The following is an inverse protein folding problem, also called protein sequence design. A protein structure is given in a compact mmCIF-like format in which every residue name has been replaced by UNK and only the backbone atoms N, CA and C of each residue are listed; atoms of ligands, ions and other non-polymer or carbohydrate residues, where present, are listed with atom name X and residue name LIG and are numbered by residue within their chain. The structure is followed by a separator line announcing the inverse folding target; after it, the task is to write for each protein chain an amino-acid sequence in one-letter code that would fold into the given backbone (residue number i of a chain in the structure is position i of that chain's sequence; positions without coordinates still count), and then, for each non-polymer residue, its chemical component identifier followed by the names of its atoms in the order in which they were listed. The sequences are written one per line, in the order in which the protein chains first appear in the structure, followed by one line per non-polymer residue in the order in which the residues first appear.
data_IF_179108092037
#
_entry.id   IF_179108092037
#
_cell.length_a   1.000
_cell.length_b   1.000
_cell.length_c   1.000
_cell.angle_alpha   90.00
_cell.angle_beta   90.00
_cell.angle_gamma   90.00
#
_symmetry.space_group_name_H-M   'P 1'
#
loop_
_entity.id
_entity.type
_entity.pdbx_description
1 polymer ?
#
# COMPACT_ATOMS: atom_id res chain seq x y z
N UNK A 1 -16.99 9.93 -35.10
CA UNK A 1 -16.12 9.65 -35.32
C UNK A 1 -14.91 10.96 -34.10
N UNK A 2 -15.86 11.69 -34.09
CA UNK A 2 -14.79 12.71 -33.28
C UNK A 2 -14.89 12.54 -32.13
N UNK A 3 -15.50 11.85 -30.94
CA UNK A 3 -15.30 11.14 -29.67
C UNK A 3 -14.32 10.77 -28.96
N UNK A 4 -13.66 10.38 -30.02
CA UNK A 4 -11.96 9.56 -29.98
C UNK A 4 -10.85 10.19 -30.02
N UNK A 5 -11.11 11.36 -30.51
CA UNK A 5 -9.91 12.93 -30.48
C UNK A 5 -9.64 13.76 -29.47
N UNK A 6 -10.66 13.58 -28.24
CA UNK A 6 -10.80 14.44 -27.31
C UNK A 6 -8.88 13.63 -26.36
N UNK A 7 -8.46 14.55 -26.19
CA UNK A 7 -7.22 14.19 -25.62
C UNK A 7 -7.42 14.18 -24.52
N UNK A 8 -7.23 13.12 -23.47
CA UNK A 8 -6.90 13.10 -21.73
C UNK A 8 -6.34 14.07 -21.32
N UNK A 9 -6.87 15.24 -21.04
CA UNK A 9 -6.70 16.21 -19.93
C UNK A 9 -7.33 16.14 -19.24
N UNK A 10 -6.17 15.36 -17.94
CA UNK A 10 -6.50 15.80 -16.63
C UNK A 10 -5.57 15.45 -16.33
N UNK A 11 -4.91 16.71 -15.52
CA UNK A 11 -3.29 16.58 -15.43
C UNK A 11 -3.00 15.03 -14.74
N UNK A 12 -2.23 14.35 -15.36
CA UNK A 12 -0.94 13.43 -14.94
C UNK A 12 -0.53 13.82 -13.58
N UNK A 13 -0.87 14.59 -12.43
CA UNK A 13 0.08 15.00 -11.97
C UNK A 13 1.39 13.78 -11.02
N UNK A 14 2.55 13.92 -11.14
CA UNK A 14 3.37 13.50 -10.78
C UNK A 14 3.73 13.11 -8.89
N UNK A 15 3.72 12.07 -8.34
CA UNK A 15 3.75 11.16 -7.30
C UNK A 15 4.41 10.18 -6.13
N UNK A 16 3.30 9.50 -5.48
CA UNK A 16 4.28 8.83 -5.22
C UNK A 16 2.95 7.91 -4.76
N UNK A 17 3.30 6.42 -5.39
CA UNK A 17 2.48 5.43 -4.50
C UNK A 17 2.29 4.73 -3.10
N UNK A 18 1.75 4.84 -2.16
CA UNK A 18 2.26 4.38 -0.68
C UNK A 18 0.55 3.20 -0.27
N UNK A 19 1.52 2.42 0.13
CA UNK A 19 0.52 1.53 1.04
C UNK A 19 0.69 1.52 2.47
N UNK A 20 -0.23 1.34 3.61
CA UNK A 20 -0.41 1.75 4.72
C UNK A 20 -1.37 0.27 5.19
N UNK A 21 -1.26 0.47 6.48
CA UNK A 21 -2.15 -1.11 7.39
C UNK A 21 -2.99 0.20 8.16
N UNK A 22 -4.11 -0.16 8.22
CA UNK A 22 -5.38 0.57 8.71
C UNK A 22 -5.87 -0.31 10.22
N UNK A 23 -5.18 0.72 11.46
CA UNK A 23 -5.87 -0.23 12.84
C UNK A 23 -6.44 0.60 13.15
N UNK A 24 -8.02 0.05 14.08
CA UNK A 24 -8.77 0.31 14.89
C UNK A 24 -8.03 0.59 15.80
N UNK A 25 -8.60 2.53 16.41
CA UNK A 25 -7.73 2.90 17.04
C UNK A 25 -8.78 2.62 18.54
N UNK A 26 -9.71 1.40 18.64
CA UNK A 26 -9.71 0.88 19.64
C UNK A 26 -9.25 -0.16 20.52
N UNK A 27 -8.23 -1.00 19.75
CA UNK A 27 -6.75 -1.55 20.13
C UNK A 27 -6.14 -0.73 20.92
N UNK A 28 -5.56 -0.96 22.33
CA UNK A 28 -4.64 -0.01 23.06
C UNK A 28 -3.20 -0.32 22.71
N UNK A 29 -2.69 -0.88 22.15
CA UNK A 29 -1.70 -1.53 21.75
C UNK A 29 -1.00 -1.14 20.21
N UNK A 30 0.29 -0.42 19.97
CA UNK A 30 0.84 0.06 18.91
C UNK A 30 0.24 -1.26 18.24
N UNK A 31 0.35 -1.04 16.75
CA UNK A 31 0.73 -2.48 16.10
C UNK A 31 1.41 -2.93 15.56
N UNK A 32 2.32 -4.72 15.39
CA UNK A 32 3.66 -4.26 14.70
C UNK A 32 4.35 -3.94 13.69
N UNK A 33 4.70 -2.86 13.26
CA UNK A 33 4.50 -1.83 12.17
C UNK A 33 5.81 -2.88 11.35
N UNK A 34 6.97 -2.79 12.39
CA UNK A 34 8.26 -3.16 12.07
C UNK A 34 8.35 -5.04 11.74
N UNK A 35 7.25 -5.62 12.07
CA UNK A 35 7.10 -6.86 11.71
C UNK A 35 6.73 -7.05 10.47
N UNK A 36 5.43 -5.89 10.01
CA UNK A 36 5.11 -5.92 8.87
C UNK A 36 5.68 -5.19 7.71
N UNK A 37 6.68 -4.39 8.15
CA UNK A 37 7.53 -4.01 6.76
C UNK A 37 8.72 -5.41 6.84
N UNK A 38 9.18 -5.91 8.14
CA UNK A 38 9.73 -6.75 7.38
C UNK A 38 9.56 -7.90 7.01
N UNK A 39 8.38 -8.16 6.60
CA UNK A 39 7.14 -9.28 5.61
C UNK A 39 7.61 -8.87 3.94
N UNK A 40 8.02 -7.56 3.86
CA UNK A 40 8.14 -6.86 2.65
C UNK A 40 9.55 -7.06 2.07
N UNK A 41 10.42 -7.51 3.30
CA UNK A 41 12.00 -7.58 2.85
C UNK A 41 12.63 -8.85 2.39
N UNK A 42 13.05 -9.19 1.52
CA UNK A 42 13.61 -10.74 1.39
C UNK A 42 14.56 -11.19 2.34
N UNK A 43 14.41 -12.58 2.78
CA UNK A 43 14.58 -13.16 4.03
C UNK A 43 16.13 -13.18 3.62
N UNK A 44 17.06 -12.92 4.63
CA UNK A 44 18.08 -13.28 4.91
C UNK A 44 18.62 -14.87 4.82
N UNK A 45 19.60 -15.33 4.31
CA UNK A 45 19.63 -16.83 4.35
C UNK A 45 19.76 -17.63 5.13
N UNK A 46 20.01 -16.83 6.35
CA UNK A 46 19.38 -17.80 7.34
C UNK A 46 18.86 -17.12 8.72
N UNK A 47 17.54 -17.31 9.11
CA UNK A 47 17.11 -17.08 10.25
C UNK A 47 16.57 -18.15 11.26
N UNK A 48 17.56 -18.32 12.03
CA UNK A 48 17.53 -18.90 13.37
C UNK A 48 15.88 -18.60 14.03
N UNK A 49 15.31 -19.40 14.80
CA UNK A 49 14.12 -19.38 15.83
C UNK A 49 13.93 -18.41 16.83
N UNK A 50 14.10 -17.57 16.09
CA UNK A 50 13.05 -16.24 16.34
C UNK A 50 11.34 -16.19 16.03
N UNK A 51 10.30 -15.46 16.56
CA UNK A 51 9.09 -15.55 16.21
C UNK A 51 9.03 -15.16 14.61
N UNK A 52 8.52 -15.49 13.90
CA UNK A 52 7.90 -15.16 12.50
C UNK A 52 7.13 -13.60 12.60
N UNK A 53 8.28 -12.66 11.46
CA UNK A 53 7.28 -11.64 11.72
C UNK A 53 5.40 -11.98 11.16
N UNK A 54 5.26 -12.91 10.54
CA UNK A 54 3.56 -12.75 10.25
C UNK A 54 3.07 -13.45 11.07
N UNK A 55 3.51 -14.14 11.99
CA UNK A 55 2.85 -14.31 13.29
C UNK A 55 2.30 -13.05 14.40
N UNK A 56 3.28 -12.40 14.39
CA UNK A 56 3.04 -11.26 15.27
C UNK A 56 2.37 -10.48 14.57
N UNK A 57 2.12 -9.70 13.05
CA UNK A 57 1.19 -8.98 12.61
C UNK A 57 -0.36 -9.57 12.77
N UNK A 58 -0.48 -11.46 12.31
CA UNK A 58 -1.44 -11.93 12.43
C UNK A 58 -1.95 -11.93 14.21
N UNK A 59 -1.60 -11.62 15.01
CA UNK A 59 -2.22 -10.99 16.68
C UNK A 59 -2.83 -10.04 16.68
N UNK A 60 -2.47 -9.08 15.77
CA UNK A 60 -3.47 -7.40 15.40
C UNK A 60 -3.85 -7.32 14.13
N UNK A 61 -4.17 -8.85 13.23
CA UNK A 61 -5.24 -8.69 12.21
C UNK A 61 -6.73 -8.66 12.69
N UNK A 62 -7.73 -8.33 12.23
CA UNK A 62 -9.27 -8.68 12.43
C UNK A 62 -9.35 -9.70 13.13
N UNK A 63 -9.94 -9.85 13.95
CA UNK A 63 -9.92 -11.62 14.64
C UNK A 63 -11.56 -11.61 13.87
N UNK A 64 -12.27 -10.77 13.48
CA UNK A 64 -13.82 -10.94 12.61
C UNK A 64 -14.37 -11.79 11.84
N UNK A 65 -12.88 -12.26 10.69
CA UNK A 65 -12.58 -12.53 10.11
C UNK A 65 -13.77 -14.21 9.82
N UNK A 66 -14.92 -14.57 9.26
CA UNK A 66 -15.01 -15.70 9.25
C UNK A 66 -14.74 -16.50 8.26
N UNK A 67 -13.27 -17.09 8.31
CA UNK A 67 -12.28 -17.87 7.60
C UNK A 67 -11.33 -17.85 7.85
N UNK A 68 -10.95 -19.33 7.87
CA UNK A 68 -9.62 -19.94 7.84
C UNK A 68 -8.37 -18.29 7.56
N UNK A 69 -7.90 -17.80 8.33
CA UNK A 69 -7.11 -17.12 8.65
C UNK A 69 -7.05 -15.63 8.65
N UNK A 70 -6.58 -15.29 9.74
CA UNK A 70 -6.68 -13.75 9.97
C UNK A 70 -6.12 -12.41 9.31
N UNK A 71 -6.74 -11.67 9.09
CA UNK A 71 -6.52 -10.65 7.79
C UNK A 71 -6.70 -9.27 7.85
N UNK A 72 -6.02 -8.55 7.30
CA UNK A 72 -5.02 -7.26 7.82
C UNK A 72 -6.11 -6.39 6.46
N UNK A 73 -5.77 -4.92 6.74
CA UNK A 73 -6.89 -4.04 6.07
C UNK A 73 -6.16 -3.21 5.25
N UNK A 74 -5.07 -3.31 4.19
CA UNK A 74 -4.34 -2.20 3.71
C UNK A 74 -5.27 -0.82 2.99
N UNK A 75 -4.78 0.28 2.86
CA UNK A 75 -5.10 1.55 1.91
C UNK A 75 -4.09 1.11 0.91
N UNK A 76 -4.33 1.64 -0.14
CA UNK A 76 -2.99 2.33 -1.04
C UNK A 76 -3.60 3.52 -2.01
N UNK A 77 -2.93 4.01 -2.14
CA UNK A 77 -3.12 5.73 -2.61
C UNK A 77 -2.44 6.32 -2.98
N UNK A 78 -2.05 7.33 -3.55
CA UNK A 78 -0.87 8.15 -3.81
C UNK A 78 -0.84 10.12 -3.34
N UNK A 79 0.32 9.99 -3.27
CA UNK A 79 -0.08 11.99 -3.12
C UNK A 79 1.80 12.23 -3.68
N UNK A 80 1.91 13.72 -4.33
CA UNK A 80 2.83 14.27 -4.24
C UNK A 80 3.85 14.28 -2.87
N UNK A 81 3.11 14.77 -1.97
CA UNK A 81 3.18 14.73 -0.88
C UNK A 81 2.34 13.44 0.45
N UNK A 82 3.05 12.27 0.57
CA UNK A 82 2.82 11.26 1.40
C UNK A 82 2.72 12.05 2.70
N UNK A 83 3.42 13.01 3.34
CA UNK A 83 3.83 13.16 4.61
C UNK A 83 2.12 14.34 5.23
N UNK A 84 2.23 14.99 4.02
CA UNK A 84 1.08 16.21 4.47
C UNK A 84 -0.36 15.39 4.25
N UNK A 85 -0.28 14.48 3.13
CA UNK A 85 -1.54 13.55 2.87
C UNK A 85 -1.99 12.45 4.32
N UNK A 86 -0.90 12.17 4.79
CA UNK A 86 -1.20 11.22 5.55
C UNK A 86 -1.90 11.75 7.40
N UNK A 87 -0.93 12.96 7.79
CA UNK A 87 -1.93 14.24 8.51
C UNK A 87 -2.90 14.31 7.78
N UNK A 88 -3.57 14.66 6.79
CA UNK A 88 -3.93 14.65 6.87
C UNK A 88 -5.59 13.92 7.13
N UNK A 89 -4.94 12.75 6.43
CA UNK A 89 -6.40 11.49 6.58
C UNK A 89 -6.49 10.80 7.80
N UNK A 90 -5.13 11.17 8.53
CA UNK A 90 -5.38 10.65 10.47
C UNK A 90 -6.67 11.61 10.89
N UNK A 91 -6.76 12.73 10.33
CA UNK A 91 -7.61 13.69 10.84
C UNK A 91 -9.37 13.57 10.77
N UNK A 92 -9.25 12.84 9.26
CA UNK A 92 -10.50 12.76 8.32
C UNK A 92 -11.24 11.19 8.83
N UNK A 93 -10.48 10.28 9.08
CA UNK A 93 -10.76 9.04 9.22
C UNK A 93 -10.81 7.97 10.66
N UNK A 94 -9.76 8.84 11.27
CA UNK A 94 -9.57 8.38 12.83
C UNK A 94 -8.81 7.02 12.84
N UNK A 95 -8.67 6.36 11.90
CA UNK A 95 -7.86 5.82 11.89
C UNK A 95 -6.23 5.22 12.67
N UNK A 96 -5.57 4.84 13.24
CA UNK A 96 -3.93 5.16 13.30
C UNK A 96 -2.83 4.51 11.92
N UNK A 97 -2.75 5.41 11.28
CA UNK A 97 -1.55 4.79 10.24
C UNK A 97 -0.04 4.45 10.18
N UNK A 98 -0.34 3.31 9.44
CA UNK A 98 1.71 3.09 9.43
C UNK A 98 2.10 2.63 8.18
N UNK A 99 2.64 3.42 8.34
CA UNK A 99 2.87 3.61 6.29
C UNK A 99 3.71 2.00 6.73
N UNK A 100 3.82 1.17 5.23
CA UNK A 100 4.38 0.05 5.05
C UNK A 100 5.33 0.11 4.15
N UNK A 101 4.83 1.01 3.44
CA UNK A 101 6.12 0.97 2.23
C UNK A 101 5.67 2.15 1.15
N UNK A 102 6.55 2.92 0.14
CA UNK A 102 5.91 3.97 -0.65
C UNK A 102 6.76 3.52 -1.91
N UNK A 103 6.47 4.02 -3.03
CA UNK A 103 7.23 3.52 -4.21
C UNK A 103 7.08 4.82 -5.18
N UNK A 104 8.06 4.84 -6.25
CA UNK A 104 8.79 3.88 -6.32
C UNK A 104 10.00 3.59 -5.14
N UNK A 105 10.11 1.98 -4.62
CA UNK A 105 10.90 1.86 -3.81
C UNK A 105 12.38 1.57 -3.89
N UNK A 106 13.04 2.83 -3.74
CA UNK A 106 14.48 2.63 -3.44
C UNK A 106 14.98 1.99 -2.50
N UNK A 107 15.62 0.50 -2.68
CA UNK A 107 16.33 0.06 -2.01
C UNK A 107 16.94 0.60 -1.44
N UNK A 108 17.62 0.67 0.15
CA UNK A 108 18.96 0.94 0.38
C UNK A 108 20.09 -0.04 0.49
N UNK A 109 20.28 0.01 -1.04
CA UNK A 109 21.33 -1.42 -1.49
C UNK A 109 22.73 -0.21 -2.09
N UNK A 110 23.71 -0.06 -1.58
CA UNK A 110 24.79 0.38 -2.12
C UNK A 110 24.65 1.15 -3.49
N UNK A 111 24.31 1.83 -3.60
CA UNK A 111 24.84 2.94 -4.76
C UNK A 111 26.06 4.15 -4.06
N UNK A 112 27.40 3.41 -4.96
CA UNK A 112 28.19 4.21 -4.73
C UNK A 112 28.34 5.75 -4.19
N UNK A 113 29.36 6.16 -4.12
CA UNK A 113 29.43 7.65 -3.69
C UNK A 113 29.47 8.79 -4.50
N UNK A 114 28.41 8.79 -4.86
CA UNK A 114 28.05 9.94 -6.34
C UNK A 114 26.73 10.21 -6.80
N UNK A 115 25.52 9.21 -6.32
CA UNK A 115 24.25 8.96 -7.02
C UNK A 115 23.15 9.34 -6.06
N UNK A 116 22.82 10.36 -5.76
CA UNK A 116 21.95 11.11 -4.92
C UNK A 116 20.43 10.79 -5.62
N UNK A 117 20.58 9.89 -6.62
CA UNK A 117 18.83 9.86 -6.96
C UNK A 117 17.51 10.08 -6.01
N UNK A 118 17.59 11.52 -6.03
CA UNK A 118 16.12 11.47 -5.58
C UNK A 118 14.99 10.23 -5.91
N UNK A 119 13.92 9.78 -5.29
CA UNK A 119 13.10 8.84 -5.79
C UNK A 119 12.32 9.48 -6.73
N UNK A 120 12.58 9.05 -7.83
CA UNK A 120 11.63 9.56 -9.37
C UNK A 120 9.94 9.75 -8.60
N UNK A 121 9.65 10.39 -8.82
CA UNK A 121 7.84 10.48 -8.65
C UNK A 121 7.31 9.56 -10.13
N UNK A 122 6.63 9.00 -9.71
CA UNK A 122 5.82 8.21 -10.83
C UNK A 122 5.48 9.08 -11.79
N UNK A 123 5.10 9.75 -13.02
CA UNK A 123 4.49 10.71 -13.57
C UNK A 123 3.13 10.51 -14.03
N UNK A 124 2.75 9.42 -13.98
CA UNK A 124 1.53 9.28 -14.02
C UNK A 124 0.56 8.40 -13.39
N UNK A 125 0.87 9.09 -11.43
CA UNK A 125 0.65 8.29 -10.50
C UNK A 125 -1.35 8.30 -10.38
N UNK A 126 -2.07 8.64 -10.99
CA UNK A 126 -3.06 8.85 -11.04
C UNK A 126 -4.08 7.69 -11.67
N UNK A 127 -2.62 7.35 -12.87
CA UNK A 127 -3.37 5.97 -13.54
C UNK A 127 -2.62 4.93 -12.98
N UNK A 128 -1.90 5.08 -12.59
CA UNK A 128 -1.17 3.70 -11.56
C UNK A 128 -2.00 3.69 -10.46
N UNK A 129 -2.09 4.32 -9.55
CA UNK A 129 -3.00 4.08 -8.73
C UNK A 129 -4.50 3.63 -9.34
N UNK A 130 -4.82 4.05 -9.86
CA UNK A 130 -6.48 3.24 -10.71
C UNK A 130 -5.92 2.17 -11.54
N UNK A 131 -5.10 1.61 -11.94
CA UNK A 131 -4.82 0.18 -12.55
C UNK A 131 -4.56 -0.47 -11.39
N UNK A 132 -3.92 -0.02 -10.32
CA UNK A 132 -3.61 -1.30 -8.97
C UNK A 132 -4.53 -1.09 -8.18
N UNK A 133 -5.42 -0.50 -8.12
CA UNK A 133 -7.16 -0.31 -7.75
C UNK A 133 -7.65 -1.67 -8.53
N UNK A 134 -7.95 -1.31 -9.73
CA UNK A 134 -8.41 -2.61 -10.41
C UNK A 134 -8.03 -4.08 -10.53
N UNK A 135 -6.79 -4.37 -10.75
CA UNK A 135 -5.86 -5.52 -10.33
C UNK A 135 -6.42 -6.09 -9.24
N UNK A 136 -6.02 -5.56 -7.78
CA UNK A 136 -6.28 -5.77 -6.38
C UNK A 136 -7.85 -6.45 -6.72
N UNK A 137 -8.60 -5.81 -7.07
CA UNK A 137 -10.48 -5.30 -7.01
C UNK A 137 -10.55 -6.75 -7.76
N UNK A 138 -10.22 -7.09 -8.92
CA UNK A 138 -10.26 -8.36 -10.07
C UNK A 138 -9.60 -9.62 -9.11
N UNK A 139 -8.86 -9.30 -8.19
CA UNK A 139 -8.16 -10.54 -6.97
C UNK A 139 -9.05 -10.39 -6.51
N UNK A 140 -10.11 -10.06 -5.99
CA UNK A 140 -11.09 -10.18 -5.24
C UNK A 140 -10.95 -9.39 -3.76
N UNK A 141 -9.62 -9.08 -3.91
CA UNK A 141 -8.98 -8.27 -2.39
C UNK A 141 -9.21 -6.88 -1.65
N UNK A 142 -10.58 -6.21 -2.65
CA UNK A 142 -11.27 -5.07 -2.41
C UNK A 142 -12.08 -5.52 -1.05
N UNK A 143 -11.64 -4.47 0.31
CA UNK A 143 -12.94 -4.78 1.25
C UNK A 143 -14.42 -4.42 1.27
N UNK A 144 -14.82 -5.34 1.19
CA UNK A 144 -16.69 -5.07 1.38
C UNK A 144 -16.87 -3.91 2.87
N UNK A 145 -16.33 -2.95 3.12
CA UNK A 145 -16.94 -2.22 3.63
C UNK A 145 -18.08 -0.86 3.07
N UNK A 146 -18.84 -0.95 3.52
CA UNK A 146 -20.20 -0.33 3.31
C UNK A 146 -19.89 1.19 3.66
N UNK A 147 -19.70 1.31 4.93
CA UNK A 147 -19.02 2.68 5.01
C UNK A 147 -18.02 3.10 6.15
N UNK A 148 -16.91 4.28 5.97
CA UNK A 148 -16.18 4.33 7.59
C UNK A 148 -17.27 4.79 8.07
N UNK A 149 -16.51 3.90 9.56
CA UNK A 149 -17.38 4.14 10.50
C UNK A 149 -17.05 5.48 11.29
N UNK A 150 -16.09 6.39 10.80
CA UNK A 150 -15.81 7.31 11.53
C UNK A 150 -16.25 8.88 10.47
N UNK A 151 -15.42 8.40 9.31
CA UNK A 151 -16.15 9.46 8.25
C UNK A 151 -17.44 9.47 7.50
N UNK A 152 -18.26 8.23 7.33
CA UNK A 152 -19.24 8.02 6.90
C UNK A 152 -19.11 7.70 5.54
N UNK A 153 -18.27 8.11 4.65
CA UNK A 153 -17.86 7.29 3.41
C UNK A 153 -17.73 6.42 3.15
N UNK A 154 -17.65 5.72 1.80
CA UNK A 154 -16.83 4.69 0.79
C UNK A 154 -15.76 4.84 0.68
N UNK A 155 -15.27 4.03 0.89
CA UNK A 155 -13.43 4.22 0.50
C UNK A 155 -13.43 2.88 0.14
N UNK A 156 -13.12 2.91 -1.59
CA UNK A 156 -12.87 2.54 -2.64
C UNK A 156 -11.15 2.00 -2.65
N UNK A 157 -10.65 2.34 -1.90
CA UNK A 157 -8.86 2.03 -1.70
C UNK A 157 -8.65 1.17 -0.64
N UNK A 158 -9.79 0.39 -0.24
CA UNK A 158 -9.12 -0.62 0.66
C UNK A 158 -9.37 -1.97 0.55
N UNK A 159 -8.16 -2.50 1.09
CA UNK A 159 -7.87 -4.00 0.02
C UNK A 159 -7.68 -4.65 1.86
N UNK A 160 -8.98 -5.81 1.66
CA UNK A 160 -8.51 -7.12 2.57
C UNK A 160 -7.75 -8.28 2.16
N UNK A 161 -6.48 -8.39 3.05
CA UNK A 161 -6.02 -9.37 2.76
C UNK A 161 -5.19 -10.24 3.91
N UNK A 162 -4.97 -11.60 3.71
CA UNK A 162 -4.22 -12.44 4.73
C UNK A 162 -2.99 -12.01 5.44
N UNK A 163 -3.02 -12.06 6.76
CA UNK A 163 -1.86 -11.10 7.32
C UNK A 163 -0.99 -12.20 7.80
N UNK A 164 -0.51 -12.47 6.32
CA UNK A 164 0.64 -13.40 5.97
C UNK A 164 1.77 -12.25 4.98
N UNK A 165 2.96 -13.35 5.13
CA UNK A 165 3.67 -12.90 4.23
C UNK A 165 3.50 -12.57 3.10
N UNK A 166 3.20 -13.72 2.15
CA UNK A 166 2.25 -13.99 1.09
C UNK A 166 1.39 -13.45 0.19
N UNK A 167 0.18 -12.81 1.55
CA UNK A 167 -0.36 -11.55 1.28
C UNK A 167 -0.34 -10.48 1.14
N UNK A 168 0.88 -10.09 2.04
CA UNK A 168 1.08 -8.69 1.79
C UNK A 168 1.86 -8.90 0.68
N UNK A 169 3.22 -9.57 0.38
CA UNK A 169 3.82 -9.78 -0.76
C UNK A 169 3.28 -9.64 -2.45
N UNK A 170 1.84 -10.32 -2.18
CA UNK A 170 1.28 -10.19 -3.76
C UNK A 170 0.75 -8.57 -3.75
N UNK A 171 0.43 -8.23 -3.00
CA UNK A 171 0.27 -6.58 -3.40
C UNK A 171 1.51 -5.46 -3.39
N UNK A 172 2.42 -5.87 -2.54
CA UNK A 172 3.87 -5.13 -3.32
C UNK A 172 3.95 -5.56 -4.64
N UNK A 173 3.75 -6.71 -5.05
CA UNK A 173 4.31 -7.10 -6.55
C UNK A 173 3.30 -6.33 -7.20
N UNK A 174 2.32 -6.30 -7.24
CA UNK A 174 1.36 -5.69 -8.17
C UNK A 174 1.68 -4.53 -8.04
N UNK A 175 1.58 -3.49 -7.07
CA UNK A 175 1.80 -2.11 -7.05
C UNK A 175 3.57 -2.05 -7.93
N UNK A 176 4.69 -2.68 -7.41
CA UNK A 176 5.67 -2.38 -8.18
C UNK A 176 5.33 -3.00 -9.35
N UNK A 177 4.53 -3.48 -10.07
CA UNK A 177 4.47 -3.91 -11.54
C UNK A 177 3.70 -2.66 -12.26
N UNK A 178 3.10 -2.17 -11.80
CA UNK A 178 2.51 -1.51 -12.86
C UNK A 178 2.84 0.16 -12.55
N UNK A 179 3.87 0.24 -10.99
CA UNK A 179 4.88 1.42 -11.15
C UNK A 179 6.09 1.50 -12.24
N UNK A 180 6.54 0.19 -12.17
CA UNK A 180 7.82 -0.24 -12.98
C UNK A 180 6.94 0.24 -14.61
N UNK A 181 6.16 -0.72 -15.12
CA UNK A 181 5.55 -0.31 -15.94
C UNK A 181 5.34 1.39 -16.67
N UNK A 182 5.17 2.14 -15.42
CA UNK A 182 4.88 3.46 -15.88
C UNK A 182 6.27 4.24 -16.09
N UNK A 183 7.51 3.52 -15.15
CA UNK A 183 8.70 3.90 -15.44
C UNK A 183 9.19 3.71 -16.79
N UNK A 184 9.01 2.41 -17.55
CA UNK A 184 9.34 1.70 -18.49
C UNK A 184 8.43 2.09 -19.95
N UNK A 185 7.41 3.00 -19.92
CA UNK A 185 6.74 3.14 -21.03
C UNK A 185 7.12 4.72 -21.15
N UNK A 186 7.58 5.33 -20.44
CA UNK A 186 8.27 6.79 -20.84
C UNK A 186 9.51 6.84 -22.03
N UNK A 187 9.79 5.64 -22.00
CA UNK A 187 11.22 5.55 -23.47
C UNK A 187 10.40 5.19 -24.41
#
# INVERSE_FOLDING_TARGET
MTELAKPHADSEDAGYIYMFWLTPTSKKAPPPVDAARSLLVPPPPSSARSRRPSDIVSTFADPSGKGDGKTMLLKIGRAANVQRRMNQWQRQCGYDIEILRYYPYVAAVHDGPGTSRTPRMTPHCRRVERLIHIELAGMGLRADTSTCGACGREHREWFEVKATREGIRRVDDVIRRWVDWDETSLD
#
